data_IF_433458418150
#
_entry.id   IF_433458418150
#
_cell.length_a   1.000
_cell.length_b   1.000
_cell.length_c   1.000
_cell.angle_alpha   90.00
_cell.angle_beta   90.00
_cell.angle_gamma   90.00
#
_symmetry.space_group_name_H-M   'P 1'
#
loop_
_entity.id
_entity.type
_entity.pdbx_description
1 polymer ?
#
# COMPACT_ATOMS: atom_id res chain seq x y z
N UNK A 1 50.17 18.73 -32.03
CA UNK A 1 49.87 17.11 -31.90
C UNK A 1 50.01 16.96 -30.82
N UNK A 2 49.54 16.26 -29.42
CA UNK A 2 50.52 15.87 -28.61
C UNK A 2 50.24 14.12 -28.84
N UNK A 3 51.41 13.33 -29.19
CA UNK A 3 51.62 11.92 -29.64
C UNK A 3 50.98 11.33 -28.19
N UNK A 4 50.23 10.15 -28.04
CA UNK A 4 50.16 9.70 -26.93
C UNK A 4 50.75 8.83 -26.98
N UNK A 5 51.24 7.88 -26.53
CA UNK A 5 52.63 6.69 -26.32
C UNK A 5 51.54 5.69 -26.10
N UNK A 6 51.51 4.86 -26.86
CA UNK A 6 51.06 3.43 -26.99
C UNK A 6 50.91 2.82 -25.71
N UNK A 7 51.09 2.88 -24.39
CA UNK A 7 50.72 2.22 -23.43
C UNK A 7 49.84 3.02 -23.14
N UNK A 8 49.90 4.45 -23.02
CA UNK A 8 49.02 5.49 -22.42
C UNK A 8 47.11 5.07 -23.29
N UNK A 9 47.84 4.54 -24.39
CA UNK A 9 46.17 4.09 -25.48
C UNK A 9 45.68 3.10 -24.49
N UNK A 10 46.61 2.03 -24.30
CA UNK A 10 46.05 0.69 -23.94
C UNK A 10 45.42 0.93 -22.48
N UNK A 11 46.23 1.70 -21.33
CA UNK A 11 45.81 1.72 -20.27
C UNK A 11 44.37 2.51 -20.06
N UNK A 12 43.79 3.52 -21.16
CA UNK A 12 42.61 3.92 -21.10
C UNK A 12 42.04 3.01 -21.63
N UNK A 13 42.13 2.06 -22.60
CA UNK A 13 41.46 1.25 -23.12
C UNK A 13 41.18 0.42 -22.16
N UNK A 14 41.93 0.16 -21.10
CA UNK A 14 41.97 -0.93 -19.72
C UNK A 14 40.42 0.02 -18.97
N UNK A 15 40.57 1.07 -18.72
CA UNK A 15 39.52 1.96 -17.54
C UNK A 15 38.83 1.99 -18.66
N UNK A 16 38.34 1.99 -19.47
CA UNK A 16 36.95 2.14 -20.39
C UNK A 16 36.49 0.76 -20.18
N UNK A 17 37.06 -0.13 -20.52
CA UNK A 17 36.55 -1.68 -20.28
C UNK A 17 36.02 -1.98 -19.18
N UNK A 18 36.84 -1.53 -17.88
CA UNK A 18 36.10 -1.82 -16.09
C UNK A 18 35.10 -0.39 -15.94
N UNK A 19 34.93 0.44 -16.79
CA UNK A 19 34.26 1.53 -16.16
C UNK A 19 32.81 0.80 -16.91
N UNK A 20 32.47 0.17 -18.47
CA UNK A 20 31.90 -0.27 -18.55
C UNK A 20 31.19 -1.65 -18.45
N UNK A 21 32.25 -2.26 -17.74
CA UNK A 21 31.87 -3.54 -17.01
C UNK A 21 30.97 -3.33 -15.56
N UNK A 22 31.53 -1.97 -15.25
CA UNK A 22 30.89 -1.37 -13.85
C UNK A 22 29.57 -0.87 -14.04
N UNK A 23 29.00 -0.63 -14.88
CA UNK A 23 27.58 -0.05 -15.51
C UNK A 23 26.64 -0.39 -14.44
N UNK A 24 26.40 -1.79 -14.76
CA UNK A 24 25.11 -1.90 -13.84
C UNK A 24 24.98 -2.20 -12.27
N UNK A 25 26.55 -1.80 -12.14
CA UNK A 25 26.64 -1.73 -10.62
C UNK A 25 26.29 0.22 -10.24
N UNK A 26 26.58 0.56 -11.28
CA UNK A 26 26.53 2.25 -10.81
C UNK A 26 25.12 2.56 -11.38
N UNK A 27 24.60 2.41 -13.06
CA UNK A 27 23.25 2.72 -13.41
C UNK A 27 22.04 2.47 -12.52
N UNK A 28 21.84 1.22 -11.28
CA UNK A 28 21.09 1.39 -10.25
C UNK A 28 20.43 2.67 -9.56
N UNK A 29 21.55 2.91 -8.83
CA UNK A 29 21.48 4.44 -8.28
C UNK A 29 21.05 5.54 -8.60
N UNK A 30 21.45 5.63 -10.03
CA UNK A 30 21.15 6.50 -10.64
C UNK A 30 19.55 7.08 -11.37
N UNK A 31 19.12 5.84 -10.72
CA UNK A 31 17.65 5.93 -10.99
C UNK A 31 17.00 6.03 -12.29
N UNK A 32 17.65 5.37 -13.47
CA UNK A 32 17.95 5.73 -14.76
C UNK A 32 16.50 4.17 -15.01
N UNK A 33 15.34 5.49 -15.83
CA UNK A 33 14.25 4.16 -16.10
C UNK A 33 13.37 3.84 -14.72
N UNK A 34 12.93 4.53 -13.80
CA UNK A 34 11.96 4.00 -12.96
C UNK A 34 10.33 4.41 -12.95
N UNK A 35 9.71 3.65 -12.75
CA UNK A 35 8.42 4.43 -13.17
C UNK A 35 8.46 5.80 -12.13
N UNK A 36 7.61 7.03 -11.96
CA UNK A 36 6.94 7.81 -11.22
C UNK A 36 5.46 7.32 -10.88
N UNK A 37 5.39 7.35 -9.49
CA UNK A 37 3.91 6.99 -9.01
C UNK A 37 3.02 8.71 -8.16
N UNK A 38 2.29 8.02 -9.04
CA UNK A 38 1.09 9.74 -8.10
C UNK A 38 0.25 9.60 -7.58
N UNK A 39 0.08 10.10 -6.26
CA UNK A 39 -0.80 10.01 -5.55
C UNK A 39 -1.67 10.96 -5.41
N UNK A 40 -3.00 10.97 -4.83
CA UNK A 40 -4.07 11.80 -4.87
C UNK A 40 -4.91 11.61 -3.39
N UNK A 41 -5.17 12.47 -3.28
CA UNK A 41 -6.40 12.42 -1.88
C UNK A 41 -8.36 12.56 -2.28
N UNK A 42 -8.79 11.87 -1.24
CA UNK A 42 -10.04 12.31 -1.21
C UNK A 42 -10.55 12.84 0.09
N UNK A 43 -10.69 13.77 0.83
CA UNK A 43 -11.75 14.90 2.14
C UNK A 43 -12.41 13.46 2.47
N UNK A 44 -12.69 13.18 3.71
CA UNK A 44 -13.19 12.44 4.58
C UNK A 44 -13.67 13.37 5.88
N UNK A 45 -14.81 13.69 6.05
CA UNK A 45 -15.81 14.52 6.75
C UNK A 45 -16.86 13.65 7.53
N UNK A 46 -17.09 14.06 8.46
CA UNK A 46 -18.10 13.58 9.49
C UNK A 46 -19.30 14.76 9.06
N UNK A 47 -20.58 14.56 8.17
CA UNK A 47 -21.62 15.40 8.20
C UNK A 47 -22.77 14.25 8.31
N UNK A 48 -23.82 15.13 9.32
CA UNK A 48 -25.03 15.00 9.81
C UNK A 48 -25.08 13.57 10.68
N UNK A 49 -23.84 13.40 11.25
CA UNK A 49 -23.73 11.96 11.82
C UNK A 49 -23.15 10.78 11.44
N UNK A 50 -22.70 10.71 9.80
CA UNK A 50 -22.18 9.89 9.08
C UNK A 50 -20.65 10.58 8.63
N UNK A 51 -20.07 9.04 7.98
CA UNK A 51 -18.80 9.43 7.50
C UNK A 51 -18.69 8.99 6.26
N UNK A 52 -18.18 9.98 5.53
CA UNK A 52 -18.31 9.94 3.88
C UNK A 52 -16.96 10.74 3.04
N UNK A 53 -16.83 10.34 1.55
CA UNK A 53 -16.50 11.68 1.25
C UNK A 53 -16.99 13.29 1.13
N UNK A 54 -15.87 14.30 0.89
CA UNK A 54 -16.75 15.66 1.02
C UNK A 54 -16.89 15.75 -0.65
N UNK A 55 -16.09 15.16 -1.61
CA UNK A 55 -16.18 15.40 -3.19
C UNK A 55 -17.26 13.72 -3.30
N UNK A 56 -18.73 13.76 -3.57
CA UNK A 56 -19.17 12.83 -4.12
C UNK A 56 -18.49 12.05 -5.13
N UNK A 57 -17.93 12.77 -6.19
CA UNK A 57 -17.33 12.22 -7.38
C UNK A 57 -16.28 10.92 -7.42
N UNK A 58 -15.27 11.97 -6.19
CA UNK A 58 -14.30 10.57 -5.37
C UNK A 58 -15.19 8.80 -4.73
N UNK A 59 -16.12 8.61 -4.61
CA UNK A 59 -17.16 7.86 -3.87
C UNK A 59 -17.44 7.22 -5.55
N UNK A 60 -17.64 7.72 -6.40
CA UNK A 60 -17.85 7.28 -7.81
C UNK A 60 -16.54 5.78 -8.56
N UNK A 61 -15.42 6.31 -7.66
CA UNK A 61 -13.90 5.89 -8.02
C UNK A 61 -13.70 3.99 -7.92
N UNK A 62 -14.77 3.60 -6.81
CA UNK A 62 -14.92 2.46 -6.27
C UNK A 62 -13.93 1.95 -5.03
N UNK A 63 -13.04 3.14 -4.29
CA UNK A 63 -12.78 2.67 -3.04
C UNK A 63 -13.14 2.88 -1.78
N UNK A 64 -13.14 1.98 -1.42
CA UNK A 64 -14.12 1.82 -0.14
C UNK A 64 -13.67 3.29 0.94
N UNK A 65 -14.21 3.37 1.87
CA UNK A 65 -13.45 4.67 2.82
C UNK A 65 -12.50 4.50 3.50
N UNK A 66 -12.72 2.80 4.50
CA UNK A 66 -11.92 2.03 4.90
C UNK A 66 -12.49 0.82 5.48
N UNK A 67 -11.31 -0.36 5.08
CA UNK A 67 -11.52 -1.59 5.34
C UNK A 67 -12.16 -1.87 6.50
N UNK A 68 -12.34 -1.27 7.99
CA UNK A 68 -12.78 -1.26 8.98
C UNK A 68 -14.47 -0.47 8.88
N UNK A 69 -14.55 -0.12 8.07
CA UNK A 69 -16.03 0.92 7.83
C UNK A 69 -16.73 0.58 6.92
N UNK A 70 -18.18 -0.91 7.08
CA UNK A 70 -18.49 -1.38 6.15
C UNK A 70 -19.43 -0.32 5.64
N UNK A 71 -19.74 -0.83 4.92
CA UNK A 71 -21.39 0.09 3.92
C UNK A 71 -20.79 1.53 3.44
N UNK A 72 -19.89 1.58 3.33
CA UNK A 72 -19.44 2.67 2.34
C UNK A 72 -19.33 2.66 0.89
N UNK A 73 -19.24 1.30 0.46
CA UNK A 73 -19.26 0.61 -0.85
C UNK A 73 -19.78 0.12 -1.58
N UNK A 74 -19.72 -0.88 -2.13
CA UNK A 74 -20.68 -2.16 -3.36
C UNK A 74 -21.21 -3.89 -2.51
N UNK A 75 -20.49 -3.39 -0.77
CA UNK A 75 -21.43 -4.90 -0.08
C UNK A 75 -22.34 -4.78 0.32
N UNK A 76 -23.71 -5.36 -0.53
CA UNK A 76 -24.94 -5.01 -0.59
C UNK A 76 -25.56 -6.29 0.49
N UNK A 77 -24.54 -7.57 1.18
CA UNK A 77 -25.18 -8.45 1.75
C UNK A 77 -24.94 -7.68 2.95
N UNK A 78 -23.40 -7.69 3.81
CA UNK A 78 -23.28 -7.12 4.97
C UNK A 78 -23.99 -5.87 5.49
N UNK A 79 -24.57 -4.93 4.42
CA UNK A 79 -25.44 -4.10 4.64
C UNK A 79 -26.85 -4.14 4.96
N UNK A 80 -27.15 -4.85 4.18
CA UNK A 80 -28.43 -5.39 4.47
C UNK A 80 -28.54 -6.10 5.72
N UNK A 81 -28.12 -7.29 6.20
CA UNK A 81 -27.95 -7.48 7.53
C UNK A 81 -27.76 -6.58 8.35
N UNK A 82 -26.67 -6.04 8.29
CA UNK A 82 -26.04 -4.68 9.76
C UNK A 82 -27.43 -3.55 10.08
N UNK A 83 -27.72 -3.20 8.84
CA UNK A 83 -29.03 -1.90 8.37
C UNK A 83 -30.43 -3.04 9.48
N UNK A 84 -30.57 -4.03 9.13
CA UNK A 84 -31.55 -4.98 9.94
C UNK A 84 -30.86 -4.83 11.26
N UNK A 85 -30.06 -5.06 11.68
CA UNK A 85 -29.94 -4.92 13.29
C UNK A 85 -29.97 -3.43 13.69
N UNK A 86 -29.32 -2.33 13.16
CA UNK A 86 -29.64 -1.12 13.71
C UNK A 86 -30.96 -0.65 13.62
N UNK A 87 -32.11 -1.37 12.92
CA UNK A 87 -33.44 -0.90 12.60
C UNK A 87 -33.97 -1.75 13.63
N UNK A 88 -34.05 -3.15 14.37
CA UNK A 88 -34.34 -4.11 15.06
C UNK A 88 -33.58 -4.45 16.40
N UNK A 89 -34.56 -5.69 16.62
CA UNK A 89 -34.23 -6.38 18.28
C UNK A 89 -32.36 -7.32 17.80
N UNK A 90 -31.98 -7.30 18.62
CA UNK A 90 -31.13 -8.43 18.31
C UNK A 90 -31.37 -9.71 18.02
N UNK A 91 -30.83 -10.36 17.13
CA UNK A 91 -30.79 -11.92 16.88
C UNK A 91 -29.90 -13.11 17.56
N UNK A 92 -30.77 -13.89 17.70
CA UNK A 92 -30.10 -15.17 18.08
C UNK A 92 -28.91 -15.54 16.84
N UNK A 93 -27.38 -15.72 17.81
CA UNK A 93 -26.53 -16.21 16.96
C UNK A 93 -25.90 -17.71 17.06
N UNK A 94 -24.43 -17.59 16.32
CA UNK A 94 -24.45 -19.18 16.53
C UNK A 94 -23.80 -19.84 17.28
N UNK A 95 -23.34 -18.71 18.34
CA UNK A 95 -22.20 -18.69 19.08
C UNK A 95 -22.75 -18.81 20.64
N UNK A 96 -22.35 -19.95 21.58
CA UNK A 96 -22.95 -20.08 23.30
C UNK A 96 -21.33 -19.98 23.84
N UNK A 97 -21.64 -19.67 24.91
CA UNK A 97 -20.89 -18.88 26.34
C UNK A 97 -21.08 -19.69 27.43
N UNK A 98 -20.39 -20.29 28.27
CA UNK A 98 -20.52 -20.49 30.17
C UNK A 98 -20.54 -19.34 30.86
N UNK A 99 -20.29 -18.15 30.59
CA UNK A 99 -20.41 -16.94 31.11
C UNK A 99 -21.69 -16.08 30.89
N UNK A 100 -22.35 -15.98 31.73
CA UNK A 100 -23.57 -15.18 31.60
C UNK A 100 -23.39 -13.49 31.53
N UNK A 101 -21.94 -13.17 31.83
CA UNK A 101 -21.73 -11.60 31.75
C UNK A 101 -20.73 -11.36 30.79
N UNK A 102 -20.62 -11.91 29.69
CA UNK A 102 -19.74 -12.15 28.49
C UNK A 102 -20.50 -11.01 27.82
N UNK A 103 -19.63 -9.62 27.77
CA UNK A 103 -20.05 -8.84 27.16
C UNK A 103 -18.92 -8.79 25.97
N UNK A 104 -19.15 -9.24 24.89
CA UNK A 104 -17.68 -9.45 23.70
C UNK A 104 -17.96 -8.33 22.96
N UNK A 105 -17.32 -7.22 22.16
CA UNK A 105 -17.51 -6.28 20.90
C UNK A 105 -16.95 -7.24 20.22
N UNK A 106 -17.84 -7.24 19.35
CA UNK A 106 -17.65 -8.46 17.92
C UNK A 106 -16.08 -7.98 17.13
N UNK A 107 -15.47 -7.12 17.91
CA UNK A 107 -14.65 -6.88 17.10
C UNK A 107 -13.32 -7.45 17.37
N UNK A 108 -13.34 -8.79 17.96
CA UNK A 108 -12.62 -9.85 18.24
C UNK A 108 -12.77 -11.50 17.37
N UNK A 109 -14.33 -11.07 16.50
CA UNK A 109 -14.36 -11.96 15.73
C UNK A 109 -13.88 -11.86 14.54
N UNK A 110 -13.70 -12.92 13.25
CA UNK A 110 -12.75 -12.69 11.74
C UNK A 110 -13.81 -11.88 11.19
N UNK A 111 -13.88 -10.76 11.95
CA UNK A 111 -15.04 -9.87 10.83
C UNK A 111 -13.77 -8.63 10.11
N UNK A 112 -13.67 -8.76 9.22
CA UNK A 112 -12.53 -7.65 8.11
C UNK A 112 -13.09 -6.15 8.40
N UNK A 113 -13.97 -5.63 9.49
CA UNK A 113 -14.40 -4.20 9.63
C UNK A 113 -14.82 -3.93 11.48
N UNK A 114 -15.04 -3.02 11.97
CA UNK A 114 -14.86 -2.13 13.28
C UNK A 114 -15.96 -1.68 13.25
N UNK A 115 -16.44 -0.92 12.59
CA UNK A 115 -17.48 -0.31 12.39
C UNK A 115 -18.22 -0.53 10.82
N UNK A 116 -19.83 -0.07 11.22
CA UNK A 116 -20.67 -0.03 9.62
C UNK A 116 -21.41 1.35 10.15
N UNK A 117 -21.93 1.76 8.76
CA UNK A 117 -22.32 3.03 8.04
C UNK A 117 -23.75 2.47 7.67
N UNK A 118 -24.71 3.14 8.79
CA UNK A 118 -26.08 2.64 8.58
C UNK A 118 -27.00 4.45 8.28
N UNK A 119 -28.29 4.14 7.84
CA UNK A 119 -29.23 5.12 7.10
C UNK A 119 -29.29 6.23 8.15
N UNK A 120 -28.82 6.18 9.35
CA UNK A 120 -29.40 6.98 10.31
C UNK A 120 -27.89 7.81 10.99
N UNK A 121 -26.30 6.79 11.18
CA UNK A 121 -25.73 6.78 11.58
C UNK A 121 -24.31 5.80 11.41
N UNK A 122 -23.32 5.41 12.86
CA UNK A 122 -22.57 4.71 12.56
C UNK A 122 -22.63 3.69 13.33
N UNK A 123 -22.37 2.30 13.46
CA UNK A 123 -22.75 1.41 14.19
C UNK A 123 -21.33 0.44 14.64
N UNK A 124 -21.44 0.04 15.76
CA UNK A 124 -20.33 -0.81 16.19
C UNK A 124 -20.82 -1.96 16.42
N UNK A 125 -20.69 -3.38 15.92
CA UNK A 125 -21.15 -5.00 16.53
C UNK A 125 -20.78 -5.15 17.61
N UNK A 126 -21.95 -5.23 18.24
CA UNK A 126 -22.87 -5.72 19.36
C UNK A 126 -22.58 -6.97 19.24
N UNK A 127 -22.55 -7.78 20.81
CA UNK A 127 -23.33 -8.79 21.25
C UNK A 127 -23.84 -8.92 22.47
N UNK A 128 -24.90 -9.56 22.78
CA UNK A 128 -25.06 -9.58 24.04
C UNK A 128 -26.21 -10.99 24.60
N UNK A 129 -25.32 -11.62 25.32
CA UNK A 129 -25.86 -12.98 26.30
C UNK A 129 -27.26 -13.18 26.24
N UNK A 130 -27.79 -14.07 25.66
CA UNK A 130 -29.33 -14.88 26.53
C UNK A 130 -29.55 -14.69 27.59
N UNK A 131 -30.99 -13.94 28.18
CA UNK A 131 -31.27 -14.44 29.48
C UNK A 131 -31.39 -15.67 30.37
N UNK A 132 -31.58 -16.87 29.17
CA UNK A 132 -31.68 -17.92 29.89
C UNK A 132 -30.78 -18.99 29.04
N UNK A 133 -30.16 -19.75 30.30
CA UNK A 133 -28.77 -20.90 29.71
C UNK A 133 -30.05 -21.86 28.90
N UNK A 134 -29.00 -22.68 27.96
CA UNK A 134 -30.03 -23.53 27.55
C UNK A 134 -28.78 -24.91 27.07
N UNK A 135 -29.29 -26.35 26.56
CA UNK A 135 -28.63 -27.30 26.58
C UNK A 135 -28.53 -27.30 25.05
N UNK A 136 -26.97 -27.45 25.09
CA UNK A 136 -26.85 -27.74 23.42
C UNK A 136 -25.89 -28.66 22.98
N UNK A 137 -26.00 -29.72 22.81
CA UNK A 137 -25.17 -31.41 22.22
C UNK A 137 -24.63 -31.34 23.53
N UNK A 138 -25.88 -31.89 24.34
CA UNK A 138 -25.72 -32.39 26.03
C UNK A 138 -24.42 -31.06 26.89
N UNK A 139 -24.13 -30.32 26.57
CA UNK A 139 -23.42 -29.61 27.20
C UNK A 139 -24.82 -28.53 28.04
N UNK A 140 -24.99 -28.76 29.06
CA UNK A 140 -25.74 -27.64 30.13
C UNK A 140 -25.30 -26.42 30.43
N UNK A 141 -26.08 -25.04 30.95
CA UNK A 141 -25.80 -24.26 31.03
C UNK A 141 -24.98 -23.23 29.88
N UNK A 142 -25.50 -23.58 28.86
CA UNK A 142 -24.70 -22.40 27.82
C UNK A 142 -26.00 -21.45 27.58
N UNK A 143 -25.17 -20.03 27.60
CA UNK A 143 -25.83 -18.56 26.96
C UNK A 143 -25.48 -18.60 25.71
N UNK A 144 -26.77 -18.23 25.03
CA UNK A 144 -26.55 -18.35 23.55
C UNK A 144 -26.07 -16.67 23.53
N UNK A 145 -25.16 -16.56 22.58
CA UNK A 145 -24.93 -14.88 22.18
C UNK A 145 -25.87 -14.16 20.84
N UNK A 146 -26.44 -13.13 21.04
CA UNK A 146 -27.69 -12.36 20.07
C UNK A 146 -26.54 -11.57 19.43
N UNK A 147 -26.73 -11.13 18.17
CA UNK A 147 -25.99 -10.29 17.59
C UNK A 147 -26.80 -8.70 18.03
N UNK A 148 -26.14 -7.88 17.89
CA UNK A 148 -26.85 -6.34 18.13
C UNK A 148 -25.77 -5.71 17.37
N UNK A 149 -26.33 -4.08 17.48
CA UNK A 149 -25.29 -3.30 17.21
C UNK A 149 -25.10 -1.85 18.22
N UNK A 150 -24.36 -1.78 18.65
CA UNK A 150 -24.66 -0.07 18.77
C UNK A 150 -24.08 1.10 18.46
N UNK A 151 -25.32 2.03 18.67
CA UNK A 151 -24.92 3.42 17.53
C UNK A 151 -23.72 4.34 18.39
N UNK A 152 -22.77 4.61 17.45
CA UNK A 152 -21.62 4.89 18.19
C UNK A 152 -21.45 6.50 17.86
N UNK A 153 -20.82 7.55 18.05
CA UNK A 153 -20.95 8.97 17.57
C UNK A 153 -19.37 8.89 15.83
N UNK A 154 -19.75 9.18 15.19
CA UNK A 154 -19.03 8.74 13.71
C UNK A 154 -17.77 9.79 13.72
N UNK A 155 -17.64 10.74 14.98
CA UNK A 155 -16.74 11.62 14.65
C UNK A 155 -15.45 10.58 15.79
N UNK A 156 -15.73 9.99 16.79
CA UNK A 156 -15.35 8.57 17.52
C UNK A 156 -15.04 7.43 16.42
N UNK A 157 -15.94 6.96 15.62
CA UNK A 157 -15.48 5.81 15.09
C UNK A 157 -14.77 6.41 13.68
N UNK A 158 -14.62 7.62 12.81
CA UNK A 158 -13.40 8.16 12.34
C UNK A 158 -12.34 8.26 13.30
N UNK A 159 -11.74 8.71 14.14
CA UNK A 159 -10.80 9.03 14.69
C UNK A 159 -10.49 7.63 15.55
N UNK A 160 -11.14 6.35 15.85
CA UNK A 160 -10.60 4.93 15.83
C UNK A 160 -10.15 4.36 14.62
N UNK A 161 -10.37 4.46 13.57
CA UNK A 161 -10.50 3.85 12.61
C UNK A 161 -8.56 4.34 11.69
N UNK A 162 -8.80 5.96 12.05
CA UNK A 162 -7.66 6.35 11.07
C UNK A 162 -6.40 6.31 11.65
N UNK A 163 -5.17 6.29 11.20
CA UNK A 163 -4.36 6.41 10.75
C UNK A 163 -3.38 7.82 11.08
N UNK A 164 -2.11 7.91 12.30
CA UNK A 164 -1.70 9.04 11.85
C UNK A 164 -0.66 8.93 11.10
N UNK A 165 -0.43 10.67 10.29
CA UNK A 165 0.46 11.24 9.18
C UNK A 165 1.94 10.94 9.31
N UNK A 166 1.96 10.48 10.72
CA UNK A 166 3.70 10.61 10.93
C UNK A 166 4.11 8.88 10.90
N UNK A 167 3.45 7.97 10.74
CA UNK A 167 2.95 6.53 10.90
C UNK A 167 2.72 5.76 9.24
N UNK A 168 3.05 6.63 8.44
CA UNK A 168 2.91 6.68 6.87
C UNK A 168 3.88 6.91 6.59
N UNK A 169 3.94 6.14 5.15
CA UNK A 169 5.27 7.03 4.47
C UNK A 169 4.98 8.37 3.67
N UNK A 170 6.26 8.80 3.21
CA UNK A 170 6.66 9.99 2.83
C UNK A 170 5.45 10.98 1.87
N UNK A 171 5.48 10.11 0.56
CA UNK A 171 4.68 10.46 -0.19
C UNK A 171 3.30 10.41 0.21
N UNK A 172 2.81 9.76 0.92
CA UNK A 172 1.37 9.48 0.85
C UNK A 172 0.72 10.51 2.54
N UNK A 173 2.01 10.87 3.30
CA UNK A 173 1.87 12.00 4.10
C UNK A 173 1.74 13.31 3.58
N UNK A 174 2.65 13.80 2.62
CA UNK A 174 2.72 14.91 2.01
C UNK A 174 1.53 15.23 0.39
N UNK A 175 0.88 13.79 0.26
CA UNK A 175 -0.62 13.68 -0.67
C UNK A 175 -1.48 14.19 0.62
N UNK A 176 -1.40 13.34 1.71
CA UNK A 176 -3.18 13.65 2.86
C UNK A 176 -2.60 15.43 3.17
N UNK A 177 -0.95 15.70 3.34
CA UNK A 177 -1.48 17.05 3.50
C UNK A 177 -1.71 18.28 2.37
N UNK A 178 -1.26 17.92 1.38
CA UNK A 178 -1.02 19.29 0.37
C UNK A 178 -2.18 18.90 -0.61
N UNK A 179 -1.97 17.42 -1.04
CA UNK A 179 -2.73 17.12 -2.50
C UNK A 179 -1.81 16.36 -2.92
N UNK A 180 -2.11 16.32 -4.26
CA UNK A 180 -1.64 15.25 -5.50
C UNK A 180 0.04 15.68 -5.27
N UNK A 181 0.65 14.47 -5.11
CA UNK A 181 1.96 13.98 -4.57
C UNK A 181 3.06 12.88 -5.48
N UNK A 182 4.32 13.20 -5.72
CA UNK A 182 4.69 11.71 -6.66
C UNK A 182 5.63 11.27 -5.79
N UNK A 183 6.24 10.18 -6.48
CA UNK A 183 7.38 9.56 -5.48
C UNK A 183 7.53 8.48 -6.79
N UNK A 184 9.18 8.24 -6.82
CA UNK A 184 10.21 7.23 -7.75
C UNK A 184 10.11 6.13 -6.85
N UNK A 185 9.46 5.75 -5.70
CA UNK A 185 9.24 4.50 -4.79
C UNK A 185 7.98 4.45 -4.83
N UNK A 186 7.32 3.04 -5.24
CA UNK A 186 5.89 2.55 -4.56
C UNK A 186 5.63 2.44 -3.23
N UNK A 187 5.23 3.57 -2.88
CA UNK A 187 4.41 3.67 -1.52
C UNK A 187 3.06 2.84 -1.89
N UNK A 188 2.75 2.30 -0.83
CA UNK A 188 1.17 1.90 -0.28
C UNK A 188 0.61 2.10 0.36
N UNK A 189 -0.24 3.25 -0.34
CA UNK A 189 -1.51 3.76 0.65
C UNK A 189 -2.28 3.05 1.47
N UNK A 190 -2.37 3.55 2.99
CA UNK A 190 -3.09 2.61 3.98
C UNK A 190 -4.62 2.31 3.61
N UNK A 191 -5.14 1.23 3.15
CA UNK A 191 -6.56 1.34 2.94
C UNK A 191 -7.56 1.79 4.27
N UNK A 192 -7.64 3.04 4.97
CA UNK A 192 -8.12 3.90 5.99
C UNK A 192 -7.90 5.13 5.73
N UNK A 193 -8.46 6.40 6.43
CA UNK A 193 -8.27 7.24 6.14
C UNK A 193 -7.08 7.47 7.29
N UNK A 194 -6.39 8.64 6.79
CA UNK A 194 -5.12 9.29 7.29
C UNK A 194 -5.52 10.55 8.28
N UNK A 195 -5.10 10.92 9.37
CA UNK A 195 -5.63 12.24 10.51
C UNK A 195 -3.98 13.26 9.67
N UNK A 196 -4.73 13.90 9.49
CA UNK A 196 -3.43 15.13 9.29
C UNK A 196 -3.08 15.84 10.68
N UNK A 197 -2.06 16.87 10.90
CA UNK A 197 -1.61 17.49 12.11
C UNK A 197 -2.83 18.71 12.33
N UNK A 198 -3.70 19.04 11.53
CA UNK A 198 -4.66 20.08 11.60
C UNK A 198 -5.78 19.21 12.72
N UNK A 199 -5.60 18.10 12.72
CA UNK A 199 -6.89 17.25 12.46
C UNK A 199 -7.65 17.19 11.57
N UNK A 200 -7.54 17.19 10.13
CA UNK A 200 -8.44 16.58 9.11
C UNK A 200 -7.94 15.62 8.83
N UNK A 201 -9.13 14.57 8.03
CA UNK A 201 -9.02 13.36 7.36
C UNK A 201 -9.04 12.94 6.41
N UNK A 202 -7.92 12.55 5.68
CA UNK A 202 -7.92 11.93 4.29
C UNK A 202 -7.58 10.90 3.01
N UNK A 203 -8.18 10.13 2.47
CA UNK A 203 -8.27 8.84 1.77
C UNK A 203 -7.15 8.98 1.20
N UNK A 204 -5.79 8.23 1.21
CA UNK A 204 -4.89 8.85 0.03
C UNK A 204 -4.79 7.73 -0.90
N UNK A 205 -4.85 7.65 -2.54
CA UNK A 205 -4.60 6.44 -3.18
C UNK A 205 -4.26 7.07 -4.43
N UNK A 206 -3.73 5.94 -4.88
CA UNK A 206 -2.45 6.20 -6.11
C UNK A 206 -3.46 6.29 -7.65
N UNK A 207 -3.14 7.52 -7.73
CA UNK A 207 -4.13 7.98 -8.76
C UNK A 207 -3.69 7.70 -10.32
N UNK A 208 -2.22 7.08 -10.20
CA UNK A 208 -1.63 6.79 -11.67
C UNK A 208 -0.10 6.16 -11.24
N UNK A 209 0.32 6.05 -12.60
CA UNK A 209 2.11 5.38 -12.56
C UNK A 209 2.41 6.17 -13.94
N UNK A 210 3.10 6.64 -14.00
CA UNK A 210 3.80 6.92 -15.45
C UNK A 210 5.27 6.07 -15.49
N UNK A 211 4.74 5.53 -16.59
CA UNK A 211 6.31 4.74 -16.83
C UNK A 211 7.22 5.95 -17.90
N UNK A 212 8.97 5.37 -17.82
CA UNK A 212 9.46 6.36 -18.19
C UNK A 212 9.52 6.14 -19.37
N UNK A 213 10.13 7.31 -20.16
CA UNK A 213 9.85 7.54 -21.94
C UNK A 213 11.07 6.20 -22.11
N UNK A 214 10.54 6.10 -23.68
CA UNK A 214 11.07 4.69 -24.21
C UNK A 214 12.65 5.16 -24.62
N UNK A 215 13.17 6.39 -24.82
CA UNK A 215 14.62 6.72 -24.94
C UNK A 215 15.30 6.16 -23.43
N UNK A 216 14.86 6.35 -22.17
CA UNK A 216 15.43 6.03 -21.22
C UNK A 216 15.32 4.86 -20.62
N UNK A 217 14.55 3.96 -21.06
CA UNK A 217 14.14 2.48 -20.92
C UNK A 217 15.38 1.95 -21.93
N UNK A 218 15.53 2.57 -23.19
CA UNK A 218 16.25 1.77 -24.16
C UNK A 218 18.01 2.27 -23.62
N UNK A 219 18.17 3.65 -23.19
CA UNK A 219 19.47 4.09 -22.55
C UNK A 219 19.70 2.64 -21.43
N UNK A 220 18.62 2.55 -20.44
CA UNK A 220 19.00 1.55 -19.27
C UNK A 220 19.68 0.61 -20.27
N UNK A 221 18.73 -0.18 -21.33
CA UNK A 221 18.90 -1.60 -21.08
C UNK A 221 19.95 -1.56 -21.54
N UNK A 222 20.42 -0.69 -22.46
CA UNK A 222 22.05 -0.11 -23.81
C UNK A 222 23.28 -0.43 -22.42
N UNK A 223 22.83 0.15 -21.72
CA UNK A 223 23.86 0.20 -20.28
C UNK A 223 23.99 -0.53 -19.43
N UNK A 224 22.95 -1.36 -19.39
CA UNK A 224 22.61 -2.74 -18.18
C UNK A 224 23.26 -4.04 -19.45
N UNK A 225 22.78 -3.89 -20.62
CA UNK A 225 23.12 -5.24 -21.48
C UNK A 225 24.39 -4.82 -22.25
N UNK A 226 24.40 -3.60 -23.46
CA UNK A 226 24.95 -3.53 -23.80
C UNK A 226 26.47 -3.09 -23.45
N UNK A 227 26.77 -2.18 -22.00
CA UNK A 227 28.34 -1.71 -21.88
C UNK A 227 28.71 -3.19 -21.48
N UNK A 228 28.43 -3.94 -20.55
CA UNK A 228 29.27 -5.24 -20.26
C UNK A 228 29.95 -5.37 -21.39
N UNK A 229 29.13 -6.69 -22.70
CA UNK A 229 29.33 -6.67 -23.65
C UNK A 229 30.20 -6.21 -24.57
N UNK A 230 30.23 -4.60 -24.33
CA UNK A 230 31.58 -4.00 -24.77
C UNK A 230 33.12 -3.71 -24.21
N UNK A 231 32.50 -3.87 -22.86
CA UNK A 231 33.68 -3.87 -21.92
C UNK A 231 34.68 -5.25 -22.44
N UNK A 232 33.71 -6.80 -22.26
CA UNK A 232 34.04 -7.79 -22.38
C UNK A 232 34.62 -7.64 -23.75
N UNK A 233 34.36 -7.00 -25.10
CA UNK A 233 35.15 -7.17 -25.96
C UNK A 233 35.99 -6.16 -26.13
N UNK A 234 36.26 -5.38 -25.59
CA UNK A 234 37.25 -4.57 -25.58
C UNK A 234 38.75 -5.11 -24.69
N UNK A 235 38.32 -5.92 -24.04
CA UNK A 235 39.30 -6.73 -22.65
C UNK A 235 40.22 -8.00 -23.64
N UNK A 236 39.18 -8.50 -24.57
CA UNK A 236 39.46 -9.48 -25.58
C UNK A 236 40.63 -9.18 -26.95
N UNK A 237 40.22 -7.46 -27.46
CA UNK A 237 40.74 -6.96 -28.12
C UNK A 237 42.14 -6.59 -27.45
N UNK A 238 42.16 -6.21 -26.52
CA UNK A 238 43.72 -5.17 -26.21
C UNK A 238 43.95 -6.98 -25.39
N UNK A 239 43.70 -7.85 -25.00
CA UNK A 239 44.53 -9.37 -24.71
C UNK A 239 45.05 -9.83 -25.92
N UNK A 240 44.30 -9.51 -26.96
CA UNK A 240 44.80 -10.16 -28.22
C UNK A 240 46.36 -9.33 -28.81
N UNK A 241 45.99 -8.02 -28.81
CA UNK A 241 47.23 -7.24 -29.06
C UNK A 241 48.42 -7.46 -28.21
N UNK A 242 48.88 -8.00 -26.60
CA UNK A 242 49.65 -8.03 -25.72
C UNK A 242 50.28 -9.81 -26.45
N UNK A 243 49.38 -10.86 -27.13
CA UNK A 243 49.69 -12.27 -27.51
C UNK A 243 50.84 -11.99 -28.80
N UNK A 244 50.58 -11.29 -29.22
CA UNK A 244 51.32 -11.24 -30.58
C UNK A 244 52.69 -10.66 -30.07
N UNK A 245 53.20 -10.29 -29.14
CA UNK A 245 54.71 -9.86 -28.79
C UNK A 245 55.45 -10.89 -28.40
N UNK A 246 55.19 -11.82 -28.57
CA UNK A 246 56.02 -13.28 -27.89
C UNK A 246 56.92 -13.66 -29.13
N UNK A 247 58.17 -12.56 -29.48
CA UNK A 247 58.96 -12.98 -30.51
C UNK A 247 60.12 -13.63 -29.74
N UNK A 248 59.77 -15.44 -29.49
CA UNK A 248 60.64 -16.54 -29.45
C UNK A 248 62.47 -15.81 -30.08
N UNK A 249 63.12 -15.99 -29.07
CA UNK A 249 64.40 -15.19 -29.09
C UNK A 249 65.27 -16.80 -29.60
N UNK A 250 65.14 -17.29 -30.49
CA UNK A 250 65.88 -18.60 -30.92
C UNK A 250 67.48 -18.55 -30.40
N UNK A 251 68.04 -19.63 -29.79
CA UNK A 251 69.21 -19.96 -29.71
C UNK A 251 69.76 -20.10 -31.19
#
# INVERSE_FOLDING_TARGET
MVSVSPRHQDAALVVCAVVLLAAPLWVAPLGLAEPTYHYDHAEVVVDDGEIRFADSNVATQAWPLSEQLACTGRDHRTCAFETYLAGGPSIPGLTYTTNPNATESMSDSPRDYEYVVGTDGVYEPASEVSDAPETVDGYADLYRMNLSVDRVPARGALRAIAIDSDDVSAPVREAAASGPAESGIDADPPKTPVRTADGSYYRVYRSGTEDPPAIERSLERGLTIGSPLLGVGLMLFVSRQFEVSYTGGGS
#
